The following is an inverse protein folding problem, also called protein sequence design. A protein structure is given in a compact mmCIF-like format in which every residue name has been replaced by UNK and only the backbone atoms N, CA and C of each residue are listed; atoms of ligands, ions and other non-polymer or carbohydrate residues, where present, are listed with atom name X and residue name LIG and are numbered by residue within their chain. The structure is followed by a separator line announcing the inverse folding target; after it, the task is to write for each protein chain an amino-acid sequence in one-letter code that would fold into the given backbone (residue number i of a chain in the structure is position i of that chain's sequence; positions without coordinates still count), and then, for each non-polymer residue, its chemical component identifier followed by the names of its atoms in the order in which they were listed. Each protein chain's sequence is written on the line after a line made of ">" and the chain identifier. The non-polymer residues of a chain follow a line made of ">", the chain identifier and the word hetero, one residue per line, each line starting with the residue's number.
data_IF_070290618192
#
_entry.id   IF_070290618192
#
_cell.length_a   1.000
_cell.length_b   1.000
_cell.length_c   1.000
_cell.angle_alpha   90.00
_cell.angle_beta   90.00
_cell.angle_gamma   90.00
#
_symmetry.space_group_name_H-M   'P 1'
#
loop_
_entity.id
_entity.type
_entity.pdbx_description
1 polymer ?
#
# COMPACT_ATOMS: atom_id res chain seq x y z
N UNK A 1 6.34 -7.18 -14.71
CA UNK A 1 6.04 -6.75 -12.99
C UNK A 1 6.27 -5.41 -13.05
N UNK A 2 5.20 -4.73 -12.63
CA UNK A 2 4.90 -3.09 -12.13
C UNK A 2 4.84 -3.08 -10.60
N UNK A 3 5.39 -2.33 -10.02
CA UNK A 3 5.98 -1.48 -8.93
C UNK A 3 5.45 -0.04 -8.81
N UNK A 4 4.51 0.36 -7.85
CA UNK A 4 4.06 1.34 -7.73
C UNK A 4 4.69 1.62 -6.29
N UNK A 5 5.01 2.87 -6.28
CA UNK A 5 5.35 3.54 -4.83
C UNK A 5 4.81 5.08 -4.84
N UNK A 6 4.08 4.84 -3.50
CA UNK A 6 2.81 6.34 -3.72
C UNK A 6 2.62 6.95 -2.01
N UNK A 7 1.98 7.44 -1.60
CA UNK A 7 1.94 8.13 -0.09
C UNK A 7 0.35 7.28 -0.22
N UNK A 8 -0.13 6.62 1.20
CA UNK A 8 -1.29 6.23 2.05
C UNK A 8 -1.41 7.76 2.93
N UNK A 9 -3.05 8.31 2.41
CA UNK A 9 -3.31 8.92 3.31
C UNK A 9 -4.79 7.80 3.79
N UNK A 10 -4.72 7.72 5.38
CA UNK A 10 -5.41 6.44 6.15
C UNK A 10 -6.29 7.45 7.33
N UNK A 11 -7.26 8.38 7.04
CA UNK A 11 -7.80 8.69 7.99
C UNK A 11 -6.69 9.54 9.23
N UNK A 12 -6.52 9.46 10.08
CA UNK A 12 -6.06 9.81 11.20
C UNK A 12 -4.27 8.93 11.08
N UNK A 13 -4.69 7.49 11.31
CA UNK A 13 -3.59 6.50 11.16
C UNK A 13 -2.07 6.40 10.30
N UNK A 14 -2.31 6.60 9.21
CA UNK A 14 -1.32 7.10 8.10
C UNK A 14 -1.60 8.49 7.33
N UNK A 15 -0.82 9.28 7.33
CA UNK A 15 -0.87 10.57 6.73
C UNK A 15 0.66 10.84 5.73
N UNK A 16 0.48 10.75 4.95
CA UNK A 16 1.52 11.24 3.65
C UNK A 16 2.84 9.68 3.92
N UNK A 17 2.26 8.27 4.64
CA UNK A 17 2.93 7.42 4.86
C UNK A 17 3.34 6.44 3.49
N UNK A 18 4.41 6.24 3.44
CA UNK A 18 5.02 5.63 2.14
C UNK A 18 4.12 3.84 1.96
N UNK A 19 3.49 3.76 0.93
CA UNK A 19 3.22 2.59 0.62
C UNK A 19 3.80 1.87 -0.97
N UNK A 20 3.79 0.49 -1.05
CA UNK A 20 4.45 0.00 -2.21
C UNK A 20 3.24 -1.48 -2.83
N UNK A 21 3.05 -0.78 -3.92
CA UNK A 21 2.13 -2.27 -4.42
C UNK A 21 3.07 -2.61 -5.79
N UNK A 22 3.02 -4.20 -5.90
CA UNK A 22 3.76 -4.77 -6.73
C UNK A 22 2.66 -5.67 -7.32
N UNK A 23 2.36 -5.69 -8.48
CA UNK A 23 1.99 -6.97 -9.76
C UNK A 23 2.82 -7.41 -10.32
N UNK A 24 3.31 -8.50 -9.91
CA UNK A 24 4.28 -9.58 -10.28
C UNK A 24 4.05 -10.07 -11.88
N UNK A 25 2.59 -10.23 -12.54
CA UNK A 25 1.99 -10.57 -14.06
C UNK A 25 2.16 -9.63 -14.62
N UNK A 26 2.38 -8.45 -14.52
CA UNK A 26 2.08 -7.20 -15.72
C UNK A 26 1.13 -6.67 -15.48
N UNK A 27 0.21 -6.74 -16.64
CA UNK A 27 -1.35 -5.85 -16.54
C UNK A 27 -2.34 -6.87 -15.56
N UNK A 28 -2.86 -5.83 -14.80
CA UNK A 28 -3.63 -7.02 -14.47
C UNK A 28 -4.88 -7.23 -14.82
N UNK A 29 -5.44 -8.67 -14.28
CA UNK A 29 -6.68 -8.95 -14.38
C UNK A 29 -7.23 -9.46 -13.30
N UNK A 30 -8.38 -9.63 -13.59
CA UNK A 30 -9.29 -9.96 -12.34
C UNK A 30 -9.13 -11.52 -11.81
N UNK A 31 -9.09 -11.65 -10.76
CA UNK A 31 -8.24 -12.90 -10.38
C UNK A 31 -6.41 -13.03 -9.91
N UNK A 32 -6.00 -12.08 -10.47
CA UNK A 32 -4.91 -11.79 -9.98
C UNK A 32 -4.06 -11.49 -8.69
N UNK A 33 -2.84 -11.56 -8.06
CA UNK A 33 -2.84 -11.68 -6.80
C UNK A 33 -2.04 -10.00 -6.73
N UNK A 34 -2.73 -9.05 -6.46
CA UNK A 34 -1.28 -8.01 -5.74
C UNK A 34 -1.17 -8.19 -4.74
N UNK A 35 0.47 -7.42 -4.17
CA UNK A 35 0.66 -7.19 -3.38
C UNK A 35 0.84 -5.76 -2.75
N UNK A 36 0.21 -6.05 -1.63
CA UNK A 36 0.70 -4.55 -0.82
C UNK A 36 1.17 -4.27 0.36
N UNK A 37 2.14 -3.08 0.51
CA UNK A 37 3.26 -3.68 1.84
C UNK A 37 3.20 -1.98 2.21
N UNK A 38 2.77 -1.57 3.66
CA UNK A 38 2.83 -0.06 4.24
C UNK A 38 3.31 -0.19 5.74
N UNK A 39 3.72 0.64 6.47
CA UNK A 39 3.76 0.75 7.57
C UNK A 39 3.18 1.96 7.77
N UNK A 40 2.16 2.13 9.03
CA UNK A 40 1.67 3.19 9.50
C UNK A 40 2.53 3.23 11.09
N UNK A 41 3.00 4.69 11.16
CA UNK A 41 3.44 5.68 12.44
C UNK A 41 2.82 5.51 13.12
N UNK A 42 1.21 5.41 13.36
CA UNK A 42 0.26 5.51 14.41
C UNK A 42 -0.48 4.35 14.45
N UNK A 43 -0.91 3.32 15.21
CA UNK A 43 -1.78 2.21 15.38
C UNK A 43 -3.09 2.83 15.91
N UNK A 44 -4.20 1.94 16.54
CA UNK A 44 -5.66 2.35 16.92
C UNK A 44 -5.29 3.28 18.46
N UNK A 45 -4.21 2.99 19.09
CA UNK A 45 -4.10 3.74 20.17
C UNK A 45 -3.23 5.08 19.88
N UNK A 46 -3.01 5.59 18.49
CA UNK A 46 -1.84 6.66 18.31
C UNK A 46 -0.47 6.79 18.59
N UNK A 47 -0.05 5.58 18.98
CA UNK A 47 1.17 5.53 19.21
C UNK A 47 1.97 4.68 17.98
#
# INVERSE_FOLDING_TARGET
>A
MFVFLGKLNWGHYAKEESFVIILPNGPVRAGDTAYMFFQWTKNYQGA
#
